data_IF_609250257520
#
_entry.id   IF_609250257520
#
_cell.length_a   1.000
_cell.length_b   1.000
_cell.length_c   1.000
_cell.angle_alpha   90.00
_cell.angle_beta   90.00
_cell.angle_gamma   90.00
#
_symmetry.space_group_name_H-M   'P 1'
#
loop_
_entity.id
_entity.type
_entity.pdbx_description
1 polymer ?
#
# COMPACT_ATOMS: atom_id res chain seq x y z
N UNK A 1 -15.20 -15.44 3.05
CA UNK A 1 -14.74 -15.28 3.75
C UNK A 1 -13.22 -16.26 3.21
N UNK A 2 -11.75 -15.64 3.78
CA UNK A 2 -10.81 -15.75 3.66
C UNK A 2 -10.38 -16.51 4.61
N UNK A 3 -9.32 -17.75 4.55
CA UNK A 3 -8.84 -18.25 5.64
C UNK A 3 -7.29 -17.43 5.72
N UNK A 4 -6.15 -18.36 7.03
CA UNK A 4 -5.06 -17.48 7.28
C UNK A 4 -4.24 -17.84 6.22
N UNK A 5 -4.27 -19.13 5.82
CA UNK A 5 -3.61 -19.87 4.79
C UNK A 5 -3.64 -19.27 3.78
N UNK A 6 -4.84 -19.16 3.13
CA UNK A 6 -5.39 -17.97 1.53
C UNK A 6 -4.68 -16.20 1.49
N UNK A 7 -4.71 -15.89 2.71
CA UNK A 7 -4.06 -14.58 2.87
C UNK A 7 -2.56 -14.39 2.57
N UNK A 8 -1.88 -15.58 3.64
CA UNK A 8 -0.52 -15.63 3.73
C UNK A 8 -0.45 -15.81 2.52
N UNK A 9 -0.83 -17.01 1.38
CA UNK A 9 -0.18 -17.03 0.25
C UNK A 9 -0.20 -15.66 -1.02
N UNK A 10 -1.66 -14.97 -0.95
CA UNK A 10 -2.05 -13.99 -1.91
C UNK A 10 -1.21 -12.41 -0.94
N UNK A 11 -0.74 -12.56 0.25
CA UNK A 11 0.28 -11.87 0.64
C UNK A 11 1.69 -12.36 -0.26
N UNK A 12 2.19 -13.04 0.04
CA UNK A 12 3.63 -13.61 -0.70
C UNK A 12 4.09 -13.37 -1.87
N UNK A 13 2.41 -13.75 -2.99
CA UNK A 13 2.40 -13.60 -4.14
C UNK A 13 2.32 -11.86 -4.61
N UNK A 14 2.04 -10.77 -3.75
CA UNK A 14 1.52 -9.62 -3.73
C UNK A 14 3.67 -8.88 -3.81
N UNK A 15 4.10 -9.24 -2.73
CA UNK A 15 5.31 -9.04 -2.53
C UNK A 15 6.37 -9.67 -3.76
N UNK A 16 6.17 -10.69 -4.26
CA UNK A 16 7.03 -11.07 -5.61
C UNK A 16 6.05 -10.04 -6.61
N UNK A 17 5.28 -10.01 -6.77
CA UNK A 17 4.65 -9.28 -7.85
C UNK A 17 5.03 -7.95 -7.98
N UNK A 18 5.39 -7.39 -6.55
CA UNK A 18 5.29 -5.65 -6.50
C UNK A 18 7.00 -5.61 -7.14
N UNK A 19 7.95 -6.65 -6.42
CA UNK A 19 8.84 -7.35 -6.69
C UNK A 19 9.84 -6.75 -8.12
N UNK A 20 8.57 -7.83 -8.92
CA UNK A 20 8.77 -8.37 -10.21
C UNK A 20 8.56 -6.89 -10.54
N UNK A 21 7.44 -5.78 -10.39
CA UNK A 21 7.48 -4.60 -11.34
C UNK A 21 8.77 -3.25 -10.86
N UNK A 22 9.60 -3.88 -10.37
CA UNK A 22 11.08 -3.17 -9.85
C UNK A 22 10.99 -2.11 -8.68
N UNK A 23 9.52 -3.13 -7.24
CA UNK A 23 9.65 -1.88 -6.30
C UNK A 23 11.11 -2.09 -5.46
N UNK A 24 11.23 -1.77 -5.04
CA UNK A 24 12.86 -1.96 -3.58
C UNK A 24 12.01 -1.18 -2.50
N UNK A 25 13.26 -1.62 -0.91
CA UNK A 25 13.02 -1.02 0.12
C UNK A 25 12.80 0.14 0.25
N UNK A 26 12.04 0.51 0.53
CA UNK A 26 11.85 2.35 0.55
C UNK A 26 11.00 2.94 -0.37
N UNK A 27 10.43 1.98 -1.34
CA UNK A 27 9.63 2.75 -2.25
C UNK A 27 7.93 2.68 -1.72
N UNK A 28 7.16 3.58 -2.43
CA UNK A 28 5.98 3.69 -2.19
C UNK A 28 4.74 2.92 -3.03
N UNK A 29 3.99 2.38 -2.24
CA UNK A 29 2.48 2.28 -2.27
C UNK A 29 1.18 2.68 -2.43
N UNK A 30 0.73 3.69 -3.23
CA UNK A 30 -0.28 3.97 -2.89
C UNK A 30 -1.57 3.44 -2.95
N UNK A 31 -2.45 3.97 -2.03
CA UNK A 31 -3.78 3.17 -1.54
C UNK A 31 -4.96 3.70 -1.81
N UNK A 32 -5.89 3.59 -2.03
CA UNK A 32 -6.79 4.47 -2.02
C UNK A 32 -8.67 3.35 -2.24
N UNK A 33 -9.31 3.00 -1.39
CA UNK A 33 -10.59 1.72 -1.55
C UNK A 33 -11.45 1.56 -0.08
N UNK A 34 -12.15 1.21 -0.18
CA UNK A 34 -13.08 1.23 1.34
C UNK A 34 -12.29 -0.44 1.65
N UNK A 35 -13.17 -0.44 3.20
CA UNK A 35 -12.52 -1.47 3.83
C UNK A 35 -12.40 -3.02 2.95
N UNK A 36 -11.76 -4.05 2.31
CA UNK A 36 -11.82 -5.20 1.95
C UNK A 36 -10.78 -5.66 2.04
N UNK A 37 -11.10 -7.18 1.68
CA UNK A 37 -10.04 -8.35 2.03
C UNK A 37 -8.95 -7.35 1.72
N UNK A 38 -8.82 -7.22 0.05
CA UNK A 38 -7.50 -7.00 -0.45
C UNK A 38 -6.39 -5.82 0.49
N UNK A 39 -7.29 -4.94 0.90
CA UNK A 39 -6.59 -3.98 1.83
C UNK A 39 -5.57 -4.66 2.94
N UNK A 40 -6.58 -5.76 3.49
CA UNK A 40 -5.95 -6.15 4.60
C UNK A 40 -4.18 -7.05 3.92
N UNK A 41 -4.70 -7.45 2.72
CA UNK A 41 -3.30 -8.47 1.97
C UNK A 41 -2.36 -7.59 1.41
N UNK A 42 -2.80 -6.50 1.02
CA UNK A 42 -1.63 -5.42 0.51
C UNK A 42 -0.93 -5.09 1.59
N UNK A 43 -1.67 -4.08 2.69
CA UNK A 43 -1.24 -3.68 4.15
C UNK A 43 0.43 -4.79 4.81
N UNK A 44 -0.79 -6.27 4.78
CA UNK A 44 0.56 -6.81 5.10
C UNK A 44 1.63 -7.87 4.35
N UNK A 45 1.29 -7.26 2.83
CA UNK A 45 2.50 -7.73 2.04
C UNK A 45 3.38 -6.75 1.82
N UNK A 46 2.61 -5.11 1.94
CA UNK A 46 3.74 -4.03 1.89
C UNK A 46 4.39 -4.28 3.65
N UNK A 47 4.27 -4.22 4.60
CA UNK A 47 5.11 -4.34 5.79
C UNK A 47 5.87 -5.49 6.10
N UNK A 48 5.93 -6.70 5.21
CA UNK A 48 6.99 -7.51 5.22
C UNK A 48 7.99 -7.47 4.17
N UNK A 49 7.72 -6.31 2.86
CA UNK A 49 8.29 -6.03 2.02
C UNK A 49 9.18 -4.71 2.04
N UNK A 50 9.42 -3.89 3.11
CA UNK A 50 10.34 -3.05 3.26
C UNK A 50 9.53 -1.92 2.70
N UNK A 51 8.58 -1.82 2.11
CA UNK A 51 7.46 -0.45 1.74
C UNK A 51 7.14 0.21 2.15
N UNK A 52 6.84 1.76 1.92
CA UNK A 52 6.47 2.59 2.49
C UNK A 52 3.99 1.98 1.51
N UNK A 53 3.54 2.10 2.72
CA UNK A 53 2.00 2.12 2.00
C UNK A 53 1.76 3.83 2.77
N UNK A 54 1.07 4.44 1.11
CA UNK A 54 -0.02 5.48 2.18
C UNK A 54 -1.53 5.05 1.63
N UNK A 55 -1.79 4.77 2.98
CA UNK A 55 -3.36 4.89 2.87
C UNK A 55 -3.81 6.09 2.66
N UNK A 56 -4.82 6.44 1.27
CA UNK A 56 -5.12 7.28 1.14
C UNK A 56 -7.51 7.46 1.58
N UNK A 57 -7.43 8.52 2.04
CA UNK A 57 -8.93 8.33 2.52
C UNK A 57 -9.96 8.34 1.15
N UNK A 58 -10.70 7.77 1.42
CA UNK A 58 -11.39 7.04 -0.06
C UNK A 58 -12.94 8.72 0.07
N UNK A 59 -13.01 9.25 0.53
CA UNK A 59 -13.59 10.56 0.32
C UNK A 59 -12.98 11.75 0.25
N UNK A 60 -11.72 11.85 -0.45
CA UNK A 60 -10.63 13.06 -1.17
C UNK A 60 -11.75 13.01 -2.46
N UNK A 61 -11.31 14.22 -2.81
CA UNK A 61 -11.22 14.51 -4.75
C UNK A 61 -10.45 13.92 -5.40
N UNK A 62 -10.13 14.05 -6.80
CA UNK A 62 -9.14 13.63 -7.39
C UNK A 62 -8.18 14.09 -7.23
N UNK A 63 -7.87 15.49 -7.58
CA UNK A 63 -7.23 16.40 -7.33
C UNK A 63 -6.29 16.44 -6.00
N UNK A 64 -7.01 16.17 -4.95
CA UNK A 64 -6.17 15.60 -3.77
C UNK A 64 -5.31 14.78 -3.41
N UNK A 65 -6.26 13.25 -4.28
CA UNK A 65 -5.23 12.36 -4.64
C UNK A 65 -4.55 12.43 -5.34
N UNK A 66 -4.69 13.63 -6.79
CA UNK A 66 -3.31 13.60 -7.43
C UNK A 66 -1.93 14.28 -6.34
N UNK A 67 -2.16 15.16 -5.77
CA UNK A 67 -1.43 16.01 -4.81
C UNK A 67 -0.55 14.95 -4.00
N UNK A 68 -1.34 13.75 -3.46
CA UNK A 68 -0.60 12.67 -2.50
C UNK A 68 0.06 11.94 -3.61
N UNK A 69 -0.61 11.33 -4.39
CA UNK A 69 0.46 10.69 -5.44
C UNK A 69 1.85 11.13 -6.20
N UNK A 70 2.08 12.52 -6.11
CA UNK A 70 3.04 13.17 -6.45
C UNK A 70 4.39 13.53 -5.27
N UNK A 71 3.12 14.09 -3.97
CA UNK A 71 4.03 14.12 -2.78
C UNK A 71 4.92 13.06 -1.99
N UNK A 72 4.02 11.96 -2.17
CA UNK A 72 4.85 10.40 -1.57
C UNK A 72 5.78 9.75 -2.42
N UNK A 73 5.84 10.49 -3.89
CA UNK A 73 6.51 9.96 -4.89
C UNK A 73 6.12 8.32 -5.10
N UNK A 74 4.93 7.50 -4.82
CA UNK A 74 4.33 6.32 -5.06
C UNK A 74 4.22 5.58 -6.42
N UNK A 75 5.17 4.60 -6.69
CA UNK A 75 5.77 4.03 -7.95
C UNK A 75 4.68 2.88 -8.25
N UNK A 76 3.71 2.69 -7.47
CA UNK A 76 2.31 2.07 -7.33
C UNK A 76 1.38 2.23 -6.78
N UNK A 77 0.04 2.58 -7.66
CA UNK A 77 -1.05 2.85 -7.56
C UNK A 77 -2.39 2.21 -7.22
N UNK A 78 -3.00 1.33 -6.29
CA UNK A 78 -3.74 0.80 -6.27
C UNK A 78 -5.35 0.98 -5.80
N UNK A 79 -6.45 1.24 -6.58
CA UNK A 79 -7.67 1.73 -6.26
C UNK A 79 -9.04 0.62 -6.31
N UNK A 80 -9.72 1.26 -5.91
CA UNK A 80 -11.02 -0.08 -5.96
C UNK A 80 -12.34 0.88 -6.99
N UNK A 81 -12.69 -0.06 -7.71
CA UNK A 81 -13.87 0.27 -8.59
C UNK A 81 -14.85 1.30 -7.80
N UNK A 82 -15.32 1.44 -6.96
CA UNK A 82 -15.95 2.10 -5.94
C UNK A 82 -15.64 3.49 -6.20
N UNK A 83 -14.46 3.79 -6.19
CA UNK A 83 -13.82 5.08 -6.51
C UNK A 83 -12.66 5.65 -7.35
N UNK A 84 -13.59 5.28 -8.61
CA UNK A 84 -12.62 4.98 -9.94
C UNK A 84 -13.01 6.64 -10.38
N UNK A 85 -14.04 7.34 -10.65
CA UNK A 85 -14.05 8.64 -10.85
C UNK A 85 -12.85 9.74 -10.28
N UNK A 86 -12.50 9.59 -8.72
CA UNK A 86 -11.21 10.13 -8.26
C UNK A 86 -10.30 9.44 -8.52
N UNK A 87 -10.10 8.10 -8.76
CA UNK A 87 -9.00 7.94 -8.96
C UNK A 87 -8.36 8.09 -10.40
N UNK A 88 -9.41 8.44 -11.29
CA UNK A 88 -9.20 8.18 -12.78
C UNK A 88 -8.41 9.78 -12.90
N UNK A 89 -8.96 10.28 -12.39
CA UNK A 89 -9.10 11.91 -11.80
C UNK A 89 -7.40 12.14 -11.66
N UNK A 90 -7.09 11.39 -10.58
CA UNK A 90 -5.84 11.65 -9.65
C UNK A 90 -4.62 11.03 -10.60
N UNK A 91 -4.74 9.87 -11.21
CA UNK A 91 -3.60 9.49 -12.40
C UNK A 91 -3.65 10.30 -13.57
N UNK A 92 -4.56 10.81 -14.05
CA UNK A 92 -4.59 11.87 -15.15
C UNK A 92 -3.78 13.63 -15.13
N UNK A 93 -4.02 13.95 -13.52
CA UNK A 93 -4.19 15.32 -13.15
C UNK A 93 -2.05 15.36 -12.65
N UNK A 94 -1.82 13.81 -11.67
CA UNK A 94 -0.43 13.57 -11.58
C UNK A 94 0.22 12.98 -12.61
N UNK A 95 -0.22 12.96 -13.77
CA UNK A 95 0.33 11.92 -14.96
C UNK A 95 1.31 11.14 -14.85
N UNK A 96 0.62 10.10 -14.14
CA UNK A 96 0.94 9.07 -13.39
C UNK A 96 1.12 7.87 -13.97
N UNK A 97 2.11 6.80 -14.02
CA UNK A 97 1.90 6.15 -15.01
C UNK A 97 0.99 4.61 -14.86
N UNK A 98 0.04 4.40 -15.71
CA UNK A 98 -1.35 3.71 -15.78
C UNK A 98 -0.64 2.32 -15.87
N UNK A 99 0.78 2.25 -16.75
CA UNK A 99 1.35 0.72 -16.64
C UNK A 99 1.36 0.25 -14.91
N UNK A 100 1.11 1.20 -14.01
CA UNK A 100 1.39 0.89 -12.17
C UNK A 100 0.30 1.38 -11.58
N UNK A 101 -0.76 1.93 -12.81
CA UNK A 101 -2.02 1.94 -12.07
C UNK A 101 -3.17 0.64 -12.09
N UNK A 102 -3.18 -0.15 -10.75
CA UNK A 102 -4.18 -1.21 -10.37
C UNK A 102 -5.53 -1.25 -9.66
N UNK A 103 -6.16 -2.09 -10.25
CA UNK A 103 -8.08 -1.72 -10.11
C UNK A 103 -8.71 -3.27 -9.12
N UNK A 104 -8.74 -2.92 -8.33
CA UNK A 104 -9.86 -3.98 -7.86
C UNK A 104 -11.14 -3.75 -8.23
N UNK A 105 -11.37 -4.41 -9.10
CA UNK A 105 -13.06 -4.26 -9.82
C UNK A 105 -12.33 -4.02 -11.46
N UNK A 106 -13.38 -3.11 -11.89
CA UNK A 106 -13.00 -2.52 -13.59
C UNK A 106 -12.62 -1.44 -13.71
N UNK A 107 -11.77 -0.58 -13.71
CA UNK A 107 -11.65 1.03 -13.92
C UNK A 107 -11.13 1.02 -15.56
N UNK A 108 -11.26 1.63 -16.07
CA UNK A 108 -11.48 1.78 -17.62
C UNK A 108 -9.54 2.14 -17.88
N UNK A 109 -8.91 1.43 -18.27
CA UNK A 109 -7.68 1.75 -19.03
C UNK A 109 -5.89 1.28 -17.78
N UNK A 110 -6.76 0.70 -16.92
CA UNK A 110 -6.42 0.15 -15.70
C UNK A 110 -5.84 -1.04 -15.63
N UNK A 111 -4.84 -1.66 -15.25
CA UNK A 111 -4.61 -2.92 -15.23
C UNK A 111 -5.41 -3.57 -13.92
N UNK A 112 -5.93 -5.23 -14.08
CA UNK A 112 -6.43 -5.55 -12.99
C UNK A 112 -5.47 -5.73 -11.59
N UNK A 113 -6.02 -5.73 -10.33
CA UNK A 113 -5.27 -6.24 -9.28
C UNK A 113 -4.42 -7.65 -9.59
N UNK A 114 -5.30 -8.76 -9.78
CA UNK A 114 -5.04 -9.98 -10.05
C UNK A 114 -3.23 -10.01 -11.07
N UNK A 115 -3.08 -8.60 -12.24
CA UNK A 115 -1.79 -9.22 -12.30
C UNK A 115 -0.76 -8.64 -11.64
N UNK A 116 -1.11 -8.18 -10.60
CA UNK A 116 0.44 -8.10 -9.69
C UNK A 116 0.27 -9.38 -9.07
N UNK A 117 -0.42 -10.60 -8.61
CA UNK A 117 -0.58 -11.63 -8.21
C UNK A 117 -0.04 -12.64 -9.03
N UNK A 118 -0.68 -13.00 -10.39
CA UNK A 118 -0.68 -13.45 -11.18
C UNK A 118 0.93 -14.58 -11.25
N UNK A 119 0.34 -16.03 -11.22
CA UNK A 119 1.32 -16.55 -11.58
C UNK A 119 2.55 -16.25 -10.78
N UNK A 120 2.93 -15.22 -9.85
CA UNK A 120 3.88 -15.70 -8.42
C UNK A 120 3.73 -16.47 -7.57
N UNK A 121 4.72 -16.69 -7.08
CA UNK A 121 5.20 -18.26 -6.25
C UNK A 121 4.70 -17.73 -4.89
N UNK A 122 3.72 -18.44 -4.13
CA UNK A 122 3.33 -18.70 -2.83
C UNK A 122 4.46 -18.72 -1.41
N UNK A 123 5.37 -19.16 -2.18
CA UNK A 123 6.44 -19.35 -1.01
C UNK A 123 6.65 -17.93 -0.37
N UNK A 124 7.42 -17.91 1.15
CA UNK A 124 7.60 -16.98 1.74
C UNK A 124 8.94 -16.12 1.19
N UNK A 125 8.59 -14.79 0.87
CA UNK A 125 9.85 -14.26 -0.06
C UNK A 125 11.00 -13.74 0.47
N UNK A 126 12.22 -13.88 -0.29
CA UNK A 126 13.41 -13.87 0.75
C UNK A 126 14.04 -12.39 0.86
N UNK A 127 14.46 -12.04 1.50
CA UNK A 127 15.56 -10.63 1.78
C UNK A 127 14.19 -9.47 2.57
N UNK A 128 13.31 -9.68 3.66
CA UNK A 128 11.99 -9.15 3.86
C UNK A 128 12.89 -8.19 4.96
N UNK A 129 12.36 -7.27 4.98
CA UNK A 129 12.20 -6.13 5.87
C UNK A 129 10.93 -5.59 6.64
N UNK A 130 10.82 -5.23 7.76
CA UNK A 130 9.71 -3.89 7.98
C UNK A 130 9.55 -2.65 7.06
N UNK A 131 8.61 -3.26 6.85
CA UNK A 131 7.45 -1.67 5.58
C UNK A 131 7.34 -0.34 7.18
N UNK A 132 6.86 0.34 6.50
CA UNK A 132 5.74 1.36 7.26
C UNK A 132 4.52 1.81 6.19
N UNK A 133 3.60 2.57 7.44
CA UNK A 133 2.66 3.64 6.99
C UNK A 133 3.28 4.64 6.95
N UNK A 134 2.69 5.11 5.69
CA UNK A 134 2.76 6.64 5.30
C UNK A 134 2.06 7.65 5.85
N UNK A 135 1.22 7.88 6.71
CA UNK A 135 0.33 8.65 6.80
C UNK A 135 0.37 10.29 6.10
N UNK A 136 -0.83 10.67 5.53
CA UNK A 136 -0.91 11.83 5.00
C UNK A 136 -1.91 12.60 6.64
N UNK A 137 -1.25 13.93 6.96
CA UNK A 137 -1.79 14.59 8.33
C UNK A 137 -2.36 15.84 7.56
N UNK A 138 -3.45 16.81 8.30
CA UNK A 138 -3.85 18.02 8.09
C UNK A 138 -2.47 18.77 8.31
N UNK A 139 -1.98 18.95 7.43
CA UNK A 139 -0.93 20.21 7.95
C UNK A 139 -1.23 21.67 8.10
N UNK A 140 -0.78 22.00 9.04
CA UNK A 140 -0.81 23.57 9.39
C UNK A 140 -1.15 24.81 8.46
N UNK A 141 -0.41 24.71 7.26
CA UNK A 141 -0.54 25.36 6.25
C UNK A 141 -1.14 25.26 4.86
N UNK A 142 -2.40 24.35 5.09
CA UNK A 142 -3.35 23.93 4.21
C UNK A 142 -3.67 22.85 3.41
N UNK A 143 -2.04 22.18 3.33
CA UNK A 143 -2.14 20.98 2.19
C UNK A 143 -1.50 20.06 3.17
N UNK A 144 -2.44 18.75 3.04
CA UNK A 144 -2.02 17.83 3.76
C UNK A 144 0.20 17.20 3.77
N UNK A 145 0.32 16.85 4.61
CA UNK A 145 1.97 16.23 4.62
C UNK A 145 1.67 14.77 5.62
N UNK A 146 3.06 14.00 4.38
CA UNK A 146 3.25 12.68 4.61
C UNK A 146 4.45 12.76 5.61
N UNK A 147 3.85 11.85 6.68
CA UNK A 147 4.82 11.21 7.72
C UNK A 147 5.81 10.12 7.24
N UNK A 148 6.50 10.10 7.33
CA UNK A 148 7.77 9.19 6.43
C UNK A 148 8.81 9.10 7.48
N UNK A 149 8.25 8.02 7.96
CA UNK A 149 9.40 7.24 9.10
C UNK A 149 10.29 6.64 8.95
N UNK A 150 11.73 6.57 9.22
CA UNK A 150 12.92 5.67 8.36
C UNK A 150 11.97 4.39 8.63
N UNK A 151 12.59 3.58 8.01
CA UNK A 151 12.89 2.34 7.87
C UNK A 151 13.78 1.20 8.65
N UNK A 152 13.26 0.44 10.11
CA UNK A 152 14.14 0.41 10.40
C UNK A 152 15.22 -1.03 10.39
N UNK A 153 15.15 -2.01 8.86
CA UNK A 153 15.93 -2.72 8.11
C UNK A 153 15.43 -4.05 9.25
N UNK A 154 15.13 -3.95 10.16
CA UNK A 154 14.73 -5.31 10.81
C UNK A 154 13.89 -6.18 10.29
N UNK A 155 13.60 -7.39 10.17
CA UNK A 155 12.80 -8.35 9.86
C UNK A 155 11.50 -8.32 9.97
N UNK A 156 10.16 -8.20 9.39
CA UNK A 156 8.93 -7.75 9.95
C UNK A 156 8.39 -8.71 10.97
N UNK A 157 8.76 -9.57 11.34
CA UNK A 157 8.75 -10.01 12.80
C UNK A 157 8.94 -9.26 14.29
N UNK A 158 10.32 -8.49 13.92
CA UNK A 158 10.89 -8.21 15.21
C UNK A 158 10.25 -6.55 15.37
N UNK A 159 9.71 -6.14 13.94
CA UNK A 159 9.38 -4.76 13.84
C UNK A 159 8.13 -5.00 14.25
N UNK A 160 7.22 -5.80 13.95
CA UNK A 160 6.06 -6.30 14.89
C UNK A 160 5.90 -6.63 16.52
N UNK A 161 6.92 -7.04 16.60
CA UNK A 161 6.99 -7.20 18.24
C UNK A 161 7.85 -5.72 19.02
N UNK A 162 8.52 -4.86 18.65
CA UNK A 162 8.73 -3.90 18.86
C UNK A 162 7.50 -2.72 18.73
N UNK A 163 6.55 -2.82 17.74
CA UNK A 163 5.12 -2.16 17.94
C UNK A 163 4.33 -2.68 19.02
N UNK A 164 4.29 -4.11 19.35
CA UNK A 164 3.20 -4.99 20.26
C UNK A 164 3.94 -4.02 22.11
N UNK A 165 5.24 -4.45 21.59
CA UNK A 165 5.78 -3.88 23.26
C UNK A 165 5.18 -2.37 23.52
N UNK A 166 5.40 -0.93 22.58
CA UNK A 166 5.08 -0.29 22.63
C UNK A 166 3.79 -0.34 23.22
N UNK A 167 2.92 -0.70 22.51
CA UNK A 167 1.58 -0.76 22.61
C UNK A 167 1.16 -1.10 24.03
N UNK A 168 1.62 -2.77 24.69
CA UNK A 168 1.53 -2.66 25.69
C UNK A 168 1.98 -2.06 26.96
N UNK A 169 3.19 -1.33 26.58
CA UNK A 169 3.77 -0.21 27.57
C UNK A 169 3.08 0.71 27.41
N UNK A 170 1.95 1.45 26.54
CA UNK A 170 1.32 2.30 26.99
C UNK A 170 -0.20 2.00 27.33
N UNK A 171 -0.25 0.43 27.93
CA UNK A 171 -1.77 0.07 28.55
C UNK A 171 -2.76 0.02 27.19
N UNK A 172 -2.25 0.19 25.86
CA UNK A 172 -3.24 0.06 24.87
C UNK A 172 -3.71 -1.33 24.97
N UNK A 173 -2.83 -2.53 24.99
CA UNK A 173 -3.49 -3.90 24.70
C UNK A 173 -3.68 -4.65 25.91
N UNK A 174 -4.79 -5.73 26.31
CA UNK A 174 -4.93 -6.16 27.82
C UNK A 174 -3.82 -7.13 28.08
#
# INVERSE_FOLDING_TARGET
>A
EITRGALLKECNQLVHGLRQLGMEPGDVVAVIMPNCKEMIAINLAILQAGFYMVPINWHLAGSEVAYILEDSGAKVFISHERIKDAATQAVAEANFDTQRAFAIGDIPGWRPYSDIIAEQPHTLPDNRSAGAVMNYTSGTTGKPKGVRRPLTGLSPEVGAQMSSGILLMLGTLP
#
